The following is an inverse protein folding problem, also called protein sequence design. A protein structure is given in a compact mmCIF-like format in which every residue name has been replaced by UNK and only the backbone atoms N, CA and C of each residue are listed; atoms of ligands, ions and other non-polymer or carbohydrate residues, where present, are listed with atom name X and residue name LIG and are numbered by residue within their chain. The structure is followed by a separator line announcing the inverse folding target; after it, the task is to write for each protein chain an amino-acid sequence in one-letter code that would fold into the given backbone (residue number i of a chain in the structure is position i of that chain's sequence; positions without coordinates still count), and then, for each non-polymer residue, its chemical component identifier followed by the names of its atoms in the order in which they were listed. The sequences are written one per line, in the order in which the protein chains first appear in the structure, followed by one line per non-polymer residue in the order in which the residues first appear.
data_IF_622275980483
#
_entry.id   IF_622275980483
#
_cell.length_a   1.000
_cell.length_b   1.000
_cell.length_c   1.000
_cell.angle_alpha   90.00
_cell.angle_beta   90.00
_cell.angle_gamma   90.00
#
_symmetry.space_group_name_H-M   'P 1'
#
loop_
_entity.id
_entity.type
_entity.pdbx_description
1 polymer ?
#
# COMPACT_ATOMS: atom_id res chain seq x y z
N UNK A 1 -2.37 45.97 4.60
CA UNK A 1 -3.69 44.79 4.85
C UNK A 1 -2.68 43.39 4.37
N UNK A 2 -2.53 42.20 5.05
CA UNK A 2 -1.38 41.30 5.33
C UNK A 2 -2.61 40.38 3.99
N UNK A 3 -2.11 39.98 2.87
CA UNK A 3 -2.60 38.76 1.91
C UNK A 3 -2.70 37.70 2.35
N UNK A 4 -4.12 37.07 2.66
CA UNK A 4 -4.62 35.81 2.71
C UNK A 4 -3.56 34.69 2.30
N UNK A 5 -2.72 34.02 2.71
CA UNK A 5 -2.52 32.82 1.92
C UNK A 5 -3.37 32.09 1.39
N UNK A 6 -3.24 31.08 0.38
CA UNK A 6 -3.66 30.50 -0.13
C UNK A 6 -4.25 29.08 0.14
N UNK A 7 -5.88 29.10 0.33
CA UNK A 7 -6.43 28.03 1.09
C UNK A 7 -6.58 26.82 -0.32
N UNK A 8 -5.75 26.16 -0.63
CA UNK A 8 -6.21 24.87 -1.19
C UNK A 8 -6.34 23.87 -1.05
N UNK A 9 -6.94 23.13 -0.15
CA UNK A 9 -7.26 21.86 -0.41
C UNK A 9 -8.39 21.79 -0.53
N UNK A 10 -8.82 20.78 -1.62
CA UNK A 10 -9.74 20.01 -2.07
C UNK A 10 -10.77 19.72 -0.92
N UNK A 11 -11.92 20.43 -0.34
CA UNK A 11 -12.68 19.97 0.46
C UNK A 11 -13.69 18.70 0.35
N UNK A 12 -13.05 17.57 -0.37
CA UNK A 12 -13.84 16.13 -0.51
C UNK A 12 -12.60 15.22 -0.05
N UNK A 13 -12.05 15.15 0.81
CA UNK A 13 -11.26 14.32 1.47
C UNK A 13 -11.84 14.13 3.51
N UNK A 14 -12.91 14.81 3.39
CA UNK A 14 -13.45 14.20 4.94
C UNK A 14 -14.55 13.34 4.46
N UNK A 15 -14.00 12.43 5.46
CA UNK A 15 -15.42 11.53 6.16
C UNK A 15 -15.68 10.06 5.59
N UNK A 16 -14.89 9.18 4.59
CA UNK A 16 -15.15 7.36 5.43
C UNK A 16 -14.46 7.70 6.57
N UNK A 17 -14.08 8.66 7.77
CA UNK A 17 -13.82 8.06 9.35
C UNK A 17 -14.63 6.86 9.33
N UNK A 18 -14.01 5.43 9.08
CA UNK A 18 -14.70 4.58 9.43
C UNK A 18 -14.43 4.88 10.86
N UNK A 19 -15.31 5.15 11.85
CA UNK A 19 -15.09 4.58 13.17
C UNK A 19 -15.13 2.92 13.51
N UNK A 20 -13.53 2.81 13.13
CA UNK A 20 -12.71 1.60 13.68
C UNK A 20 -12.06 1.41 14.50
N UNK A 21 -11.98 2.48 15.50
CA UNK A 21 -10.97 2.61 16.04
C UNK A 21 -9.46 2.37 16.61
N UNK A 22 -9.48 2.78 14.78
CA UNK A 22 -7.76 2.90 14.15
C UNK A 22 -7.81 4.60 14.41
N UNK A 23 -6.90 4.82 14.93
CA UNK A 23 -6.47 6.09 15.14
C UNK A 23 -5.66 6.87 13.78
N UNK A 24 -5.05 8.07 13.39
CA UNK A 24 -4.41 8.38 12.53
C UNK A 24 -2.87 8.64 12.90
N UNK A 25 -2.21 8.07 14.22
CA UNK A 25 -1.04 8.17 14.35
C UNK A 25 -0.56 6.67 14.18
N UNK A 26 -1.68 5.77 14.55
CA UNK A 26 -1.35 4.07 14.31
C UNK A 26 -1.11 3.83 12.87
N UNK A 27 -2.28 4.63 11.80
CA UNK A 27 -1.98 4.49 10.46
C UNK A 27 -1.19 5.08 9.87
N UNK A 28 -0.62 6.08 10.26
CA UNK A 28 0.82 6.58 9.66
C UNK A 28 1.63 5.80 10.65
N UNK A 29 2.14 4.75 11.23
CA UNK A 29 3.05 4.34 11.99
C UNK A 29 2.93 2.98 10.71
N UNK A 30 2.02 2.39 10.61
CA UNK A 30 1.67 1.11 9.57
C UNK A 30 1.93 1.64 8.01
N UNK A 31 1.52 2.66 7.66
CA UNK A 31 1.96 3.28 6.54
C UNK A 31 3.58 3.55 6.03
N UNK A 32 4.38 4.15 7.38
CA UNK A 32 6.24 4.03 7.26
C UNK A 32 6.27 2.20 7.85
N UNK A 33 5.84 1.45 8.12
CA UNK A 33 6.16 0.06 7.93
C UNK A 33 5.92 -0.31 6.67
N UNK A 34 4.85 -0.05 5.79
CA UNK A 34 5.13 -0.19 4.50
C UNK A 34 5.91 -0.05 3.38
N UNK A 35 6.39 1.27 3.92
CA UNK A 35 7.85 1.85 3.19
C UNK A 35 9.08 1.11 3.47
N UNK A 36 9.09 0.51 5.13
CA UNK A 36 10.51 -0.10 5.11
C UNK A 36 10.08 -1.80 4.54
N UNK A 37 8.95 -2.15 4.40
CA UNK A 37 8.86 -3.79 3.62
C UNK A 37 9.90 -3.79 2.71
N UNK A 38 10.18 -2.48 2.12
CA UNK A 38 11.09 -2.62 0.76
C UNK A 38 12.47 -3.57 0.78
N UNK A 39 12.79 -3.60 -0.45
CA UNK A 39 14.20 -4.99 -0.36
C UNK A 39 15.29 -3.92 0.27
N UNK A 40 15.36 -2.43 -0.30
CA UNK A 40 16.21 -1.43 0.15
C UNK A 40 15.69 0.28 0.26
N UNK A 41 16.62 1.08 0.44
CA UNK A 41 15.95 2.45 0.38
C UNK A 41 15.53 3.43 -0.97
N UNK A 42 16.09 2.32 -2.16
CA UNK A 42 15.51 3.53 -3.46
C UNK A 42 15.11 1.91 -4.62
N UNK A 43 14.54 0.85 -3.79
CA UNK A 43 14.27 0.02 -5.48
C UNK A 43 13.68 0.89 -6.28
N UNK A 44 13.74 0.10 -7.61
CA UNK A 44 13.26 1.26 -8.90
C UNK A 44 11.85 0.92 -9.12
N UNK A 45 10.78 -0.34 -8.89
CA UNK A 45 9.66 -0.23 -8.02
C UNK A 45 9.55 -0.26 -6.78
N UNK A 46 9.57 0.65 -5.89
CA UNK A 46 9.40 1.03 -4.66
C UNK A 46 7.76 0.71 -4.25
N UNK A 47 7.05 0.19 -4.37
CA UNK A 47 5.62 -0.27 -3.95
C UNK A 47 5.61 -1.21 -2.98
N UNK A 48 5.30 -1.44 -1.90
CA UNK A 48 5.46 -2.27 -0.50
C UNK A 48 4.15 -1.88 0.22
N UNK A 49 3.79 -2.81 0.83
CA UNK A 49 2.64 -3.03 1.68
C UNK A 49 3.27 -4.38 2.94
N UNK A 50 1.65 -3.50 3.81
CA UNK A 50 2.10 -4.64 5.13
C UNK A 50 0.44 -5.19 5.48
N UNK A 51 0.39 -6.17 5.90
CA UNK A 51 -0.92 -6.73 6.32
C UNK A 51 -1.09 -6.64 7.99
N UNK A 52 -2.30 -6.11 8.54
CA UNK A 52 -2.02 -5.76 10.21
C UNK A 52 -3.08 -6.26 10.63
N UNK A 53 -3.48 -7.07 11.93
CA UNK A 53 -4.50 -7.39 12.60
C UNK A 53 -4.27 -6.51 13.48
N UNK A 54 -5.56 -5.22 13.93
CA UNK A 54 -5.79 -4.22 14.65
C UNK A 54 -7.11 -4.93 15.37
N UNK A 55 -6.98 -6.50 15.87
CA UNK A 55 -7.54 -6.52 16.93
C UNK A 55 -6.93 -7.10 18.22
N UNK A 56 -5.37 -6.88 18.00
CA UNK A 56 -4.60 -6.69 18.95
C UNK A 56 -4.14 -6.30 19.87
N UNK A 57 -4.86 -5.34 20.11
CA UNK A 57 -4.54 -3.81 20.68
C UNK A 57 -3.01 -3.43 20.16
N UNK A 58 -3.19 -2.29 21.34
CA UNK A 58 -1.72 -1.09 20.71
C UNK A 58 -1.78 -0.38 19.75
N UNK A 59 -0.65 -0.52 18.63
CA UNK A 59 -1.17 -0.45 17.37
C UNK A 59 -1.41 -1.57 16.58
N UNK A 60 -1.81 -2.54 16.74
CA UNK A 60 -2.09 -4.07 16.26
C UNK A 60 -0.73 -4.84 16.33
N UNK A 61 -1.30 -5.68 15.23
CA UNK A 61 0.31 -7.20 15.23
C UNK A 61 0.37 -7.60 13.63
N UNK A 62 1.61 -6.85 13.13
CA UNK A 62 2.15 -7.27 11.81
C UNK A 62 1.94 -8.80 11.46
N UNK A 63 0.69 -8.79 10.77
CA UNK A 63 0.83 -10.48 9.66
C UNK A 63 1.83 -10.96 8.84
N UNK A 64 1.90 -9.74 7.78
CA UNK A 64 2.93 -10.38 6.52
C UNK A 64 3.34 -9.07 6.20
N UNK A 65 3.92 -9.07 5.19
CA UNK A 65 5.08 -7.79 4.10
C UNK A 65 4.73 -8.13 3.23
N UNK A 66 4.85 -7.35 2.13
CA UNK A 66 5.40 -7.81 0.51
C UNK A 66 5.68 -6.40 0.16
N UNK A 67 6.44 -6.85 -0.76
CA UNK A 67 7.39 -5.76 -1.82
C UNK A 67 7.26 -5.96 -3.41
N UNK A 68 7.47 -4.91 -3.98
CA UNK A 68 7.08 -5.76 -5.52
C UNK A 68 8.75 -6.43 -6.09
N UNK A 69 7.93 -7.68 -6.52
CA UNK A 69 9.08 -8.27 -6.97
C UNK A 69 9.00 -8.72 -8.25
N UNK A 70 8.34 -8.09 -9.07
CA UNK A 70 8.64 -8.11 -10.89
C UNK A 70 9.44 -8.85 -11.72
N UNK A 71 10.34 -8.04 -11.53
CA UNK A 71 11.42 -7.91 -12.10
C UNK A 71 12.79 -9.23 -11.51
N UNK A 72 12.75 -9.13 -10.08
CA UNK A 72 13.14 -10.14 -9.73
C UNK A 72 12.99 -11.81 -10.03
N UNK A 73 11.96 -11.86 -9.66
CA UNK A 73 10.94 -12.74 -10.39
C UNK A 73 11.00 -13.59 -11.28
N UNK A 74 11.25 -12.42 -12.52
CA UNK A 74 10.11 -12.74 -13.74
C UNK A 74 8.48 -12.38 -13.69
N UNK A 75 7.93 -12.35 -12.85
CA UNK A 75 6.20 -12.50 -13.02
C UNK A 75 5.49 -11.20 -12.88
N UNK A 76 4.50 -10.95 -13.80
CA UNK A 76 4.46 -9.46 -13.76
C UNK A 76 3.71 -8.62 -12.69
N UNK A 77 2.59 -10.15 -12.35
CA UNK A 77 1.79 -9.98 -11.00
C UNK A 77 1.99 -9.88 -9.52
N UNK A 78 3.40 -10.13 -9.47
CA UNK A 78 3.85 -9.70 -8.05
C UNK A 78 4.53 -8.42 -7.84
N UNK A 79 3.11 -7.35 -7.35
CA UNK A 79 3.13 -6.03 -7.31
C UNK A 79 3.39 -6.59 -5.58
N UNK A 80 3.53 -5.39 -4.63
CA UNK A 80 3.65 -5.39 -3.35
C UNK A 80 2.60 -5.88 -2.51
N UNK A 81 1.25 -5.63 -2.63
CA UNK A 81 0.06 -5.97 -2.36
C UNK A 81 -0.16 -7.42 -2.62
N UNK A 82 0.14 -7.88 -3.77
CA UNK A 82 -0.41 -9.20 -4.52
C UNK A 82 0.77 -10.20 -3.58
N UNK A 83 2.27 -9.33 -3.92
CA UNK A 83 3.44 -10.34 -2.74
C UNK A 83 2.32 -10.43 -1.12
N UNK A 84 2.03 -9.44 -0.92
CA UNK A 84 1.77 -9.80 0.81
C UNK A 84 0.38 -11.07 1.02
N UNK A 85 -0.40 -10.82 0.03
CA UNK A 85 -1.37 -11.36 0.20
C UNK A 85 -1.14 -12.87 0.19
N UNK A 86 -0.04 -12.90 -1.08
CA UNK A 86 0.59 -14.65 -1.34
C UNK A 86 1.43 -15.03 0.32
N UNK A 87 1.66 -14.31 1.14
CA UNK A 87 3.07 -14.47 2.19
C UNK A 87 1.61 -14.21 3.13
N UNK A 88 1.13 -13.55 3.35
CA UNK A 88 -0.09 -14.07 4.27
C UNK A 88 -0.76 -15.09 4.44
N UNK A 89 -1.16 -15.46 3.07
CA UNK A 89 -1.52 -16.70 2.80
C UNK A 89 -1.08 -18.04 3.48
N UNK A 90 0.32 -17.93 2.87
CA UNK A 90 1.21 -19.01 3.20
C UNK A 90 1.46 -19.32 4.67
N UNK A 91 1.87 -18.18 5.34
CA UNK A 91 1.91 -17.72 6.58
C UNK A 91 0.87 -18.64 7.87
N UNK A 92 -0.49 -18.15 6.78
CA UNK A 92 -1.65 -18.92 7.47
C UNK A 92 -2.16 -20.36 7.31
N UNK A 93 -1.27 -20.83 6.54
CA UNK A 93 -1.60 -22.26 6.29
C UNK A 93 -0.33 -23.34 6.47
N UNK A 94 0.70 -22.43 6.92
CA UNK A 94 2.05 -23.41 7.32
C UNK A 94 1.41 -24.43 8.27
N UNK A 95 1.72 -25.54 7.92
CA UNK A 95 1.62 -26.57 9.39
C UNK A 95 2.55 -26.58 10.40
N UNK A 96 3.24 -25.77 10.12
CA UNK A 96 4.33 -25.46 11.57
C UNK A 96 4.41 -24.10 11.82
N UNK A 97 3.13 -23.17 11.24
CA UNK A 97 3.30 -21.74 12.01
C UNK A 97 2.29 -21.71 12.79
N UNK A 98 2.35 -20.60 13.26
CA UNK A 98 1.61 -20.27 14.44
C UNK A 98 0.14 -20.28 14.69
N UNK A 99 -0.64 -20.21 13.22
CA UNK A 99 -1.59 -19.90 13.01
C UNK A 99 -2.36 -21.40 12.19
N UNK A 100 -1.36 -22.07 11.23
CA UNK A 100 -1.76 -23.40 11.00
C UNK A 100 -3.20 -23.78 10.56
N UNK A 101 -4.07 -22.94 10.11
CA UNK A 101 -5.39 -22.74 9.62
C UNK A 101 -5.25 -23.79 8.28
N UNK A 102 -7.02 -24.11 8.79
CA UNK A 102 -7.07 -24.57 7.17
C UNK A 102 -7.18 -23.53 6.29
N UNK A 103 -7.63 -23.73 4.98
CA UNK A 103 -7.42 -23.04 3.63
C UNK A 103 -8.95 -22.35 4.04
N UNK A 104 -9.80 -22.99 4.59
CA UNK A 104 -10.91 -22.44 4.60
C UNK A 104 -11.39 -21.06 5.71
N UNK A 105 -10.76 -21.68 6.43
CA UNK A 105 -10.05 -20.32 7.81
C UNK A 105 -9.38 -19.37 7.34
N UNK A 106 -8.11 -19.52 6.63
CA UNK A 106 -7.35 -18.38 5.95
C UNK A 106 -7.61 -17.86 5.30
N UNK A 107 -8.76 -17.77 4.31
CA UNK A 107 -9.67 -16.96 3.74
C UNK A 107 -10.60 -16.07 4.53
N UNK A 108 -11.16 -16.90 5.61
CA UNK A 108 -12.24 -16.06 6.43
C UNK A 108 -10.80 -15.03 6.83
N UNK A 109 -10.03 -15.11 7.46
CA UNK A 109 -9.05 -14.41 8.39
C UNK A 109 -8.38 -13.01 7.89
N UNK A 110 -8.64 -12.73 6.56
CA UNK A 110 -8.65 -11.58 5.55
C UNK A 110 -9.72 -10.71 6.26
N UNK A 111 -10.46 -11.04 6.21
CA UNK A 111 -11.95 -9.91 7.18
C UNK A 111 -11.99 -9.43 8.53
N UNK A 112 -10.98 -9.53 9.09
CA UNK A 112 -10.17 -9.28 10.33
C UNK A 112 -8.95 -8.43 9.95
N UNK A 113 -8.33 -7.74 8.75
CA UNK A 113 -7.50 -7.28 8.48
C UNK A 113 -7.02 -6.04 7.51
N UNK A 114 -6.64 -5.36 8.30
CA UNK A 114 -6.24 -3.67 7.30
C UNK A 114 -4.89 -4.23 6.32
N UNK A 115 -4.74 -3.44 5.39
CA UNK A 115 -3.88 -3.90 4.09
C UNK A 115 -3.75 -2.48 4.12
N UNK A 116 -2.23 -2.33 4.20
CA UNK A 116 -1.46 -0.76 3.93
C UNK A 116 -0.74 -1.11 3.01
N UNK A 117 -0.76 0.08 1.80
CA UNK A 117 0.55 -0.13 0.68
C UNK A 117 1.16 1.73 0.74
N UNK A 118 2.24 2.13 0.06
CA UNK A 118 2.25 2.43 0.02
C UNK A 118 1.53 4.22 -1.43
N UNK A 119 1.39 2.86 -2.16
CA UNK A 119 0.72 3.58 -3.03
C UNK A 119 -0.69 2.97 -3.33
N UNK A 120 -1.32 3.72 -3.92
CA UNK A 120 -2.52 3.04 -4.63
C UNK A 120 -2.34 2.08 -5.23
N UNK A 121 -3.14 0.78 -5.51
CA UNK A 121 -3.31 -0.10 -6.29
C UNK A 121 -4.06 -0.26 -7.50
N UNK A 122 -2.82 -0.36 -8.24
CA UNK A 122 -3.69 -0.71 -9.71
C UNK A 122 -4.55 -1.33 -9.98
N UNK A 123 -5.34 -1.28 -11.06
CA UNK A 123 -6.43 -2.21 -10.90
C UNK A 123 -6.91 -3.87 -10.57
N UNK A 124 -5.32 -4.34 -11.04
CA UNK A 124 -5.11 -5.44 -10.06
C UNK A 124 -5.10 -6.26 -8.88
N UNK A 125 -4.87 -5.36 -8.41
CA UNK A 125 -4.30 -5.54 -6.89
C UNK A 125 -5.65 -4.84 -6.25
N UNK A 126 -5.96 -3.65 -6.57
CA UNK A 126 -7.37 -3.42 -5.91
C UNK A 126 -8.75 -4.68 -6.04
N UNK A 127 -8.62 -5.22 -7.29
CA UNK A 127 -9.25 -6.54 -7.63
C UNK A 127 -8.95 -7.58 -6.41
N UNK A 128 -7.59 -8.05 -6.36
CA UNK A 128 -7.39 -8.92 -5.88
C UNK A 128 -7.56 -8.62 -4.16
N UNK A 129 -7.28 -7.41 -3.92
CA UNK A 129 -7.73 -6.89 -2.48
C UNK A 129 -9.30 -7.19 -2.26
N UNK A 130 -10.01 -6.57 -2.36
CA UNK A 130 -11.18 -7.02 -2.84
C UNK A 130 -11.83 -8.10 -2.74
N UNK A 131 -11.61 -9.03 -3.13
CA UNK A 131 -11.60 -10.53 -3.98
C UNK A 131 -11.14 -11.40 -2.68
N UNK A 132 -9.90 -11.29 -1.71
CA UNK A 132 -9.72 -11.14 -0.12
C UNK A 132 -10.29 -10.83 0.41
N UNK A 133 -11.69 -9.78 0.62
CA UNK A 133 -12.07 -9.70 1.57
C UNK A 133 -11.82 -8.76 3.02
N UNK A 134 -10.63 -8.11 2.38
CA UNK A 134 -10.40 -7.32 3.66
C UNK A 134 -10.96 -6.58 4.49
N UNK A 135 -10.83 -6.57 5.76
CA UNK A 135 -11.61 -5.44 6.53
C UNK A 135 -11.64 -4.03 6.13
N UNK A 136 -10.68 -3.55 5.91
CA UNK A 136 -10.27 -2.36 5.37
C UNK A 136 -8.81 -2.74 4.79
N UNK A 137 -9.08 -1.19 3.63
CA UNK A 137 -7.56 -0.64 2.74
C UNK A 137 -7.48 0.66 2.72
N UNK A 138 -5.70 0.60 2.95
CA UNK A 138 -5.60 2.21 3.41
C UNK A 138 -3.76 2.50 2.20
N UNK A 139 -4.31 3.37 1.49
CA UNK A 139 -2.84 3.55 0.73
C UNK A 139 -2.34 5.49 0.52
N UNK A 140 -0.82 5.04 0.50
CA UNK A 140 -0.81 6.97 0.04
C UNK A 140 -0.54 6.97 -0.77
N UNK A 141 0.08 7.21 -2.06
CA UNK A 141 0.30 7.95 -3.29
C UNK A 141 -0.79 7.48 -3.78
N UNK A 142 -1.67 8.73 -5.02
CA UNK A 142 -2.42 7.85 -5.82
C UNK A 142 -2.22 7.87 -7.07
N UNK A 143 -2.76 6.86 -7.64
CA UNK A 143 -2.70 6.11 -9.03
C UNK A 143 -2.18 7.94 -9.87
N UNK A 144 -3.50 9.02 -9.75
CA UNK A 144 -3.04 10.39 -10.42
C UNK A 144 -1.42 10.57 -10.08
N UNK A 145 -1.15 11.06 -9.31
CA UNK A 145 0.30 11.34 -8.07
C UNK A 145 1.40 10.27 -9.21
N UNK A 146 0.98 9.40 -9.26
CA UNK A 146 2.21 8.34 -10.32
C UNK A 146 2.02 8.33 -11.22
N UNK A 147 0.74 8.81 -11.99
CA UNK A 147 1.14 9.27 -13.21
C UNK A 147 1.93 10.56 -13.49
N UNK A 148 1.65 11.43 -13.05
CA UNK A 148 2.43 13.03 -12.77
C UNK A 148 4.25 12.40 -12.41
N UNK A 149 4.20 11.76 -12.05
CA UNK A 149 5.69 11.11 -11.65
C UNK A 149 6.57 10.45 -13.06
N UNK A 150 5.33 10.12 -13.88
CA UNK A 150 6.10 9.32 -14.91
C UNK A 150 5.74 7.60 -14.89
N UNK A 151 4.93 7.17 -13.82
CA UNK A 151 4.81 5.39 -13.86
C UNK A 151 3.74 5.80 -15.12
N UNK A 152 3.62 4.25 -15.42
CA UNK A 152 2.64 3.84 -16.38
C UNK A 152 1.43 3.24 -15.57
N UNK A 153 0.38 3.73 -15.80
CA UNK A 153 -1.04 3.33 -14.92
C UNK A 153 -1.99 2.63 -15.54
N UNK A 154 -2.78 2.00 -15.35
CA UNK A 154 -3.90 1.66 -16.10
C UNK A 154 -4.86 2.61 -14.75
N UNK A 155 -5.43 3.98 -15.45
CA UNK A 155 -6.29 4.59 -14.58
C UNK A 155 -7.17 4.53 -13.99
N UNK A 156 -7.78 3.28 -14.15
CA UNK A 156 -9.07 2.75 -13.26
C UNK A 156 -8.39 3.08 -11.56
N UNK A 157 -9.56 4.01 -11.04
CA UNK A 157 -9.11 4.07 -9.58
C UNK A 157 -9.42 2.85 -8.87
N UNK A 158 -9.10 2.46 -7.17
CA UNK A 158 -9.15 1.85 -6.39
C UNK A 158 -10.94 1.92 -5.86
N UNK A 159 -11.14 2.91 -5.87
CA UNK A 159 -12.31 3.49 -5.55
C UNK A 159 -13.74 3.09 -6.64
N UNK A 160 -13.26 2.93 -7.65
CA UNK A 160 -14.16 2.67 -9.38
C UNK A 160 -14.45 1.16 -8.92
N UNK A 161 -12.95 0.47 -9.12
CA UNK A 161 -12.54 -1.29 -8.87
C UNK A 161 -13.63 -1.87 -7.41
N UNK A 162 -13.78 -0.86 -6.74
CA UNK A 162 -14.94 -1.18 -5.09
C UNK A 162 -16.43 -0.84 -5.49
N UNK A 163 -16.24 0.39 -5.96
CA UNK A 163 -17.64 0.95 -6.25
C UNK A 163 -18.47 -0.79 -7.29
N UNK A 164 -17.81 -1.02 -8.24
CA UNK A 164 -17.83 -1.84 -9.22
C UNK A 164 -18.11 -3.67 -8.22
N UNK A 165 -18.01 -3.83 -7.00
CA UNK A 165 -17.87 -4.90 -6.24
C UNK A 165 -19.20 -5.34 -5.66
N UNK A 166 -20.32 -4.62 -5.62
CA UNK A 166 -21.15 -4.76 -4.65
C UNK A 166 -21.74 -6.33 -4.51
N UNK A 167 -21.73 -7.33 -5.92
CA UNK A 167 -22.17 -8.55 -5.52
C UNK A 167 -21.10 -9.27 -4.67
N UNK A 168 -20.46 -8.93 -4.10
CA UNK A 168 -19.19 -9.40 -3.23
C UNK A 168 -19.93 -9.34 -1.58
N UNK A 169 -19.92 -10.46 -1.02
CA UNK A 169 -20.39 -10.55 0.54
C UNK A 169 -19.96 -9.94 1.43
N UNK A 170 -18.44 -9.51 1.54
CA UNK A 170 -17.43 -9.18 2.22
C UNK A 170 -17.74 -7.59 2.21
N UNK A 171 -17.68 -6.45 3.27
CA UNK A 171 -17.67 -4.91 2.72
C UNK A 171 -15.51 -4.55 3.01
N UNK A 172 -15.60 -3.94 2.37
CA UNK A 172 -14.01 -3.06 2.61
C UNK A 172 -14.13 -2.03 3.00
N UNK A 173 -13.54 -1.09 3.90
CA UNK A 173 -13.54 0.25 4.30
C UNK A 173 -12.18 0.66 3.40
N UNK A 174 -12.37 1.90 3.11
CA UNK A 174 -11.25 2.48 2.39
C UNK A 174 -10.91 4.27 2.55
N UNK A 175 -9.65 4.06 2.76
CA UNK A 175 -8.73 5.34 3.10
C UNK A 175 -7.23 5.68 2.42
N UNK A 176 -7.48 6.74 1.41
CA UNK A 176 -6.61 6.93 0.54
C UNK A 176 -5.88 8.00 1.54
N UNK A 177 -4.73 8.57 0.71
CA UNK A 177 -3.85 9.36 0.68
C UNK A 177 -2.96 9.83 1.60
N UNK A 178 -2.99 8.88 2.91
CA UNK A 178 -2.62 8.51 4.23
C UNK A 178 -0.99 8.73 3.62
N UNK A 179 -0.38 9.42 4.62
CA UNK A 179 1.19 10.37 4.58
C UNK A 179 1.79 10.38 2.97
N UNK A 180 0.74 11.03 2.08
CA UNK A 180 1.18 11.58 0.94
C UNK A 180 2.65 12.50 0.53
N UNK A 181 3.18 12.99 1.66
CA UNK A 181 4.16 13.77 1.32
C UNK A 181 5.51 13.20 2.32
N UNK A 182 5.33 11.76 2.71
CA UNK A 182 6.12 10.81 2.90
C UNK A 182 6.60 10.28 1.56
N UNK A 183 4.64 9.32 1.46
CA UNK A 183 5.31 8.31 0.27
C UNK A 183 5.44 8.69 -1.57
N UNK A 184 5.29 9.68 -1.94
CA UNK A 184 5.34 10.26 -3.12
C UNK A 184 7.04 10.49 -3.21
N UNK A 185 7.71 10.35 -2.47
CA UNK A 185 9.44 10.87 -2.10
C UNK A 185 10.15 9.63 -2.86
N UNK A 186 9.27 8.38 -2.54
CA UNK A 186 9.49 7.40 -3.20
C UNK A 186 9.12 7.29 -4.66
N UNK A 187 8.57 7.23 -5.58
CA UNK A 187 8.20 7.61 -6.56
C UNK A 187 8.82 8.93 -7.80
N UNK A 188 9.18 9.88 -6.73
CA UNK A 188 9.50 11.10 -7.45
C UNK A 188 10.98 10.73 -8.49
N UNK A 189 11.66 10.09 -8.63
CA UNK A 189 12.75 9.99 -8.46
C UNK A 189 13.12 9.04 -9.54
N UNK A 190 12.41 8.39 -9.84
CA UNK A 190 12.75 7.05 -11.40
C UNK A 190 13.09 7.56 -12.68
N UNK A 191 12.40 8.42 -13.09
CA UNK A 191 11.90 9.11 -14.63
C UNK A 191 12.40 10.31 -14.24
N UNK A 192 13.21 10.99 -13.52
CA UNK A 192 13.56 12.42 -13.42
C UNK A 192 15.15 12.53 -12.91
N UNK A 193 16.11 12.46 -14.21
CA UNK A 193 17.63 12.45 -14.15
C UNK A 193 18.09 13.37 -13.42
N UNK A 194 17.40 14.77 -12.84
CA UNK A 194 17.59 15.47 -11.72
C UNK A 194 17.05 15.69 -10.50
N UNK A 195 16.56 14.58 -10.34
CA UNK A 195 15.94 14.31 -9.07
C UNK A 195 16.97 14.08 -7.98
N UNK A 196 16.22 14.59 -6.81
CA UNK A 196 17.55 13.70 -5.49
C UNK A 196 17.34 12.12 -5.55
N UNK A 197 17.92 11.60 -5.04
CA UNK A 197 17.80 10.56 -4.72
C UNK A 197 17.24 9.89 -3.19
N UNK A 198 16.73 8.73 -3.19
CA UNK A 198 16.18 9.06 -1.66
C UNK A 198 17.20 8.52 -0.47
N UNK A 199 17.11 9.26 0.87
CA UNK A 199 17.70 8.96 1.93
C UNK A 199 18.80 7.59 2.08
N UNK A 200 19.80 7.15 2.02
CA UNK A 200 20.49 6.39 2.22
C UNK A 200 20.99 5.75 0.52
N UNK A 201 20.94 6.49 -0.44
CA UNK A 201 21.08 5.93 -1.81
C UNK A 201 21.95 7.42 -2.90
N UNK A 202 22.38 6.90 -3.49
CA UNK A 202 23.58 7.86 -4.52
C UNK A 202 22.88 7.40 -5.82
N UNK A 203 23.17 8.64 -6.90
CA UNK A 203 22.94 8.23 -7.88
C UNK A 203 24.50 7.50 -8.83
N UNK A 204 23.88 6.24 -9.31
CA UNK A 204 25.35 5.44 -9.77
C UNK A 204 25.49 6.38 -11.05
N UNK A 205 26.22 6.33 -12.00
CA UNK A 205 26.73 6.06 -13.43
C UNK A 205 26.12 5.42 -14.51
N UNK A 206 24.96 4.89 -13.91
CA UNK A 206 23.54 3.99 -15.02
C UNK A 206 22.51 5.24 -15.05
N UNK A 207 22.79 6.11 -14.20
CA UNK A 207 22.27 7.85 -14.15
C UNK A 207 20.52 6.96 -12.91
N UNK A 208 20.80 6.04 -12.57
CA UNK A 208 19.61 5.54 -11.61
C UNK A 208 20.44 5.84 -9.99
N UNK A 209 19.23 5.70 -9.07
CA UNK A 209 19.30 5.86 -8.00
C UNK A 209 20.08 4.34 -7.29
N UNK A 210 20.83 4.21 -6.64
CA UNK A 210 21.31 2.33 -6.06
C UNK A 210 21.99 3.20 -4.18
N UNK A 211 21.46 2.21 -3.67
CA UNK A 211 22.27 2.67 -2.19
C UNK A 211 23.72 2.54 -2.18
N UNK A 212 23.91 3.60 -1.05
CA UNK A 212 24.97 4.49 -1.18
C UNK A 212 26.08 3.67 -0.67
#
# INVERSE_FOLDING_TARGET
MPAALPQCLPQEWTTWTTDDGVDASTRAYWMRQANLALPNPCPFAAFGAVVVNHTAGGLGELVCTGANNNQGSGNPTLHGEMVAINNCSAIFTDPQGRYNMTPANALLAFGDLTLYTNAESCPMCASAIRWAGFKEYVYGTSIDALVDMGWGQITVSSKEIFNQSSSLSSETGFLGGVLTNETDGFFSWQFRPNATCPQGCSRAASGRCAPA
#
